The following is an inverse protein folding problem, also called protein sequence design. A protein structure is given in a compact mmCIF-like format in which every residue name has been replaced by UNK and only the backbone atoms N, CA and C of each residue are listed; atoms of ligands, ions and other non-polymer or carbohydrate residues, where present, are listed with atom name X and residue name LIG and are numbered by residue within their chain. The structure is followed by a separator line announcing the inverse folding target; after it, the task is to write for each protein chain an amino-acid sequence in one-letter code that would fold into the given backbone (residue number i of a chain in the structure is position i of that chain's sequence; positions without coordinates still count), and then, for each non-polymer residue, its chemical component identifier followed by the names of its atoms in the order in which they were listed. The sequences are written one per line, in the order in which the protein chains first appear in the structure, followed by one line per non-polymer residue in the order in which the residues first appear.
data_IF_497953232320
#
_entry.id   IF_497953232320
#
_cell.length_a   1.000
_cell.length_b   1.000
_cell.length_c   1.000
_cell.angle_alpha   90.00
_cell.angle_beta   90.00
_cell.angle_gamma   90.00
#
_symmetry.space_group_name_H-M   'P 1'
#
loop_
_entity.id
_entity.type
_entity.pdbx_description
1 polymer ?
#
# COMPACT_ATOMS: atom_id res chain seq x y z
N UNK A 1 -2.99 -19.61 7.48
CA UNK A 1 -2.26 -19.24 6.10
C UNK A 1 -3.22 -20.47 5.59
N UNK A 2 -3.26 -21.59 5.22
CA UNK A 2 -3.66 -22.64 4.24
C UNK A 2 -5.22 -22.36 4.32
N UNK A 3 -6.26 -22.10 4.54
CA UNK A 3 -7.64 -21.72 4.12
C UNK A 3 -7.75 -20.42 3.36
N UNK A 4 -7.24 -18.98 3.41
CA UNK A 4 -6.59 -17.83 2.74
C UNK A 4 -6.13 -18.14 1.01
N UNK A 5 -4.56 -19.11 1.41
CA UNK A 5 -4.27 -19.45 0.23
C UNK A 5 -5.19 -20.13 -0.92
N UNK A 6 -5.90 -21.17 -0.27
CA UNK A 6 -6.62 -21.74 -0.89
C UNK A 6 -7.85 -21.45 -1.68
N UNK A 7 -8.36 -20.42 -0.63
CA UNK A 7 -9.85 -19.53 -1.26
C UNK A 7 -9.28 -18.49 -2.51
N UNK A 8 -7.47 -17.65 -2.19
CA UNK A 8 -7.01 -16.76 -3.20
C UNK A 8 -6.48 -17.66 -4.42
N UNK A 9 -5.79 -18.80 -4.37
CA UNK A 9 -5.93 -19.80 -5.23
C UNK A 9 -7.23 -20.33 -6.53
N UNK A 10 -8.60 -20.64 -5.16
CA UNK A 10 -9.52 -20.83 -6.07
C UNK A 10 -10.39 -19.80 -6.95
N UNK A 11 -9.90 -18.66 -6.47
CA UNK A 11 -10.85 -17.29 -7.44
C UNK A 11 -9.45 -16.60 -8.74
N UNK A 12 -8.06 -17.33 -8.34
CA UNK A 12 -7.42 -17.40 -9.30
C UNK A 12 -7.79 -18.40 -10.71
N UNK A 13 -7.79 -19.40 -10.07
CA UNK A 13 -8.18 -20.20 -11.07
C UNK A 13 -9.83 -19.95 -12.20
N UNK A 14 -10.70 -19.61 -11.19
CA UNK A 14 -12.10 -19.45 -11.85
C UNK A 14 -11.66 -18.08 -12.74
N UNK A 15 -10.95 -17.27 -12.32
CA UNK A 15 -10.64 -15.78 -13.00
C UNK A 15 -10.07 -16.41 -14.53
N UNK A 16 -9.17 -17.53 -14.69
CA UNK A 16 -8.71 -18.22 -15.69
C UNK A 16 -9.44 -18.68 -16.82
N UNK A 17 -10.24 -19.44 -15.99
CA UNK A 17 -11.05 -20.54 -16.82
C UNK A 17 -12.07 -19.73 -17.26
N UNK A 18 -12.56 -18.34 -16.47
CA UNK A 18 -13.81 -17.63 -16.95
C UNK A 18 -13.20 -16.88 -18.50
N UNK A 19 -12.00 -16.40 -17.85
CA UNK A 19 -11.57 -15.55 -19.09
C UNK A 19 -11.31 -15.82 -20.38
N UNK A 20 -10.85 -17.51 -20.31
CA UNK A 20 -10.59 -18.41 -21.45
C UNK A 20 -12.21 -18.57 -21.83
N UNK A 21 -13.42 -18.94 -21.21
CA UNK A 21 -14.49 -19.25 -21.77
C UNK A 21 -14.91 -17.81 -22.64
N UNK A 22 -14.72 -16.56 -21.66
CA UNK A 22 -15.01 -15.33 -23.02
C UNK A 22 -14.37 -15.26 -24.15
N UNK A 23 -12.98 -15.62 -23.95
CA UNK A 23 -12.05 -15.81 -25.02
C UNK A 23 -12.73 -16.39 -26.53
N UNK A 24 -12.84 -17.71 -25.60
CA UNK A 24 -13.77 -18.67 -26.77
C UNK A 24 -15.02 -18.49 -27.19
N UNK A 25 -15.95 -17.47 -26.59
CA UNK A 25 -16.73 -17.26 -27.18
C UNK A 25 -16.94 -16.26 -28.16
N UNK A 26 -15.60 -15.46 -27.85
CA UNK A 26 -15.44 -14.13 -28.66
C UNK A 26 -15.12 -13.90 -29.81
N UNK A 27 -13.95 -15.40 -30.21
CA UNK A 27 -13.44 -16.28 -31.02
C UNK A 27 -13.95 -16.20 -31.72
N UNK A 28 -15.23 -17.60 -31.32
CA UNK A 28 -16.55 -17.99 -31.98
C UNK A 28 -17.38 -16.75 -33.07
N UNK A 29 -17.77 -15.95 -32.30
CA UNK A 29 -18.63 -15.13 -32.55
C UNK A 29 -17.85 -14.31 -33.74
N UNK A 30 -16.89 -14.00 -33.62
CA UNK A 30 -15.99 -13.18 -35.19
C UNK A 30 -15.86 -14.18 -35.67
N UNK A 31 -16.16 -15.49 -35.88
CA UNK A 31 -15.48 -16.55 -37.07
C UNK A 31 -17.21 -16.92 -37.58
N UNK A 32 -18.03 -16.02 -37.02
CA UNK A 32 -19.80 -16.20 -37.42
C UNK A 32 -20.42 -14.70 -37.79
N UNK A 33 -19.14 -14.03 -38.14
CA UNK A 33 -19.82 -12.62 -38.50
C UNK A 33 -20.91 -12.10 -39.62
N UNK A 34 -20.22 -13.58 -40.46
CA UNK A 34 -20.77 -12.90 -42.20
C UNK A 34 -22.47 -13.24 -42.06
N UNK A 35 -22.60 -14.69 -40.71
CA UNK A 35 -23.88 -15.29 -40.28
C UNK A 35 -24.70 -14.57 -39.08
N UNK A 36 -24.78 -13.00 -39.00
CA UNK A 36 -25.15 -12.09 -38.09
C UNK A 36 -26.93 -13.23 -37.49
N UNK A 37 -26.62 -14.45 -37.23
CA UNK A 37 -27.56 -15.15 -36.69
C UNK A 37 -28.03 -14.86 -35.28
N UNK A 38 -29.53 -15.63 -34.71
CA UNK A 38 -29.73 -15.35 -33.41
C UNK A 38 -28.38 -16.08 -32.32
N UNK A 39 -28.08 -17.32 -32.86
CA UNK A 39 -27.08 -17.66 -31.78
C UNK A 39 -25.74 -16.64 -31.41
N UNK A 40 -25.04 -16.57 -32.57
CA UNK A 40 -23.98 -15.40 -32.13
C UNK A 40 -24.40 -14.33 -31.13
N UNK A 41 -25.27 -14.07 -31.42
CA UNK A 41 -25.93 -12.31 -30.84
C UNK A 41 -26.39 -13.10 -29.22
N UNK A 42 -26.42 -13.96 -28.89
CA UNK A 42 -27.06 -14.55 -27.81
C UNK A 42 -25.68 -14.77 -26.95
N UNK A 43 -24.77 -15.53 -27.43
CA UNK A 43 -23.31 -15.70 -27.17
C UNK A 43 -22.86 -14.46 -26.59
N UNK A 44 -22.63 -13.43 -27.47
CA UNK A 44 -22.14 -12.02 -27.11
C UNK A 44 -22.89 -11.57 -25.86
N UNK A 45 -23.91 -11.74 -25.39
CA UNK A 45 -25.03 -11.08 -24.28
C UNK A 45 -24.46 -12.31 -23.51
N UNK A 46 -24.64 -13.50 -23.26
CA UNK A 46 -23.51 -13.90 -22.41
C UNK A 46 -22.29 -13.61 -22.40
N UNK A 47 -21.54 -13.26 -23.25
CA UNK A 47 -20.19 -12.91 -22.86
C UNK A 47 -19.93 -11.59 -22.13
N UNK A 48 -20.73 -10.86 -22.25
CA UNK A 48 -20.97 -9.13 -21.69
C UNK A 48 -21.16 -9.92 -20.09
N UNK A 49 -22.08 -10.87 -19.72
CA UNK A 49 -22.94 -10.97 -18.35
C UNK A 49 -21.38 -11.67 -17.83
N UNK A 50 -20.97 -12.22 -17.92
CA UNK A 50 -19.93 -13.20 -17.94
C UNK A 50 -18.31 -12.28 -17.57
N UNK A 51 -18.22 -11.36 -18.57
CA UNK A 51 -17.32 -10.14 -18.01
C UNK A 51 -17.66 -9.57 -16.96
N UNK A 52 -19.17 -9.49 -16.67
CA UNK A 52 -19.31 -8.53 -15.31
C UNK A 52 -18.90 -9.60 -14.25
N UNK A 53 -19.16 -10.69 -14.17
CA UNK A 53 -18.98 -11.98 -13.49
C UNK A 53 -17.17 -11.94 -12.84
N UNK A 54 -16.19 -11.83 -14.05
CA UNK A 54 -15.21 -11.58 -14.33
C UNK A 54 -14.37 -10.81 -13.09
N UNK A 55 -15.21 -9.41 -13.55
CA UNK A 55 -14.75 -8.58 -12.69
C UNK A 55 -15.35 -8.77 -10.69
N UNK A 56 -16.31 -9.38 -10.02
CA UNK A 56 -16.69 -9.53 -9.34
C UNK A 56 -15.53 -10.20 -8.94
N UNK A 57 -15.33 -11.35 -9.34
CA UNK A 57 -14.33 -12.21 -9.54
C UNK A 57 -12.83 -11.80 -8.84
N UNK A 58 -12.31 -11.05 -9.83
CA UNK A 58 -11.39 -10.33 -10.04
C UNK A 58 -10.88 -9.30 -8.17
N UNK A 59 -12.24 -9.00 -7.91
CA UNK A 59 -12.45 -7.74 -6.64
C UNK A 59 -11.94 -9.39 -5.42
N UNK A 60 -12.76 -10.15 -5.10
CA UNK A 60 -12.86 -11.03 -4.40
C UNK A 60 -11.50 -11.42 -4.45
N UNK A 61 -10.52 -11.98 -5.05
CA UNK A 61 -9.35 -12.55 -5.72
C UNK A 61 -8.23 -11.28 -5.07
N UNK A 62 -9.16 -9.95 -5.43
CA UNK A 62 -8.04 -8.96 -4.77
C UNK A 62 -7.72 -8.58 -3.34
N UNK A 63 -8.95 -9.14 -2.76
CA UNK A 63 -9.60 -9.21 -1.54
C UNK A 63 -8.24 -10.38 -0.61
N UNK A 64 -8.88 -11.50 -1.10
CA UNK A 64 -7.96 -12.98 -0.70
C UNK A 64 -6.43 -12.45 -0.64
N UNK A 65 -5.53 -12.15 -1.78
CA UNK A 65 -4.53 -11.35 -2.12
C UNK A 65 -3.83 -10.56 -1.01
N UNK A 66 -5.06 -9.78 -0.65
CA UNK A 66 -3.98 -8.58 0.32
C UNK A 66 -4.37 -9.21 1.68
N UNK A 67 -4.89 -9.73 1.83
CA UNK A 67 -5.33 -10.78 3.17
C UNK A 67 -4.23 -11.60 3.43
N UNK A 68 -4.13 -12.38 2.46
CA UNK A 68 -2.92 -13.17 2.76
C UNK A 68 -1.46 -12.75 2.59
N UNK A 69 -0.81 -11.65 2.08
CA UNK A 69 -0.13 -11.10 2.21
C UNK A 69 0.31 -10.14 3.60
N UNK A 70 -0.73 -9.88 4.09
CA UNK A 70 -0.90 -9.23 5.82
C UNK A 70 -0.46 -10.08 6.80
N UNK A 71 -1.29 -11.19 6.56
CA UNK A 71 -1.61 -12.66 7.48
C UNK A 71 0.11 -13.20 7.30
N UNK A 72 0.52 -13.04 5.78
CA UNK A 72 1.99 -14.02 6.24
C UNK A 72 2.79 -12.95 6.70
N UNK A 73 2.81 -11.54 6.49
CA UNK A 73 3.87 -10.70 7.15
C UNK A 73 3.54 -10.67 8.79
N UNK A 74 2.38 -10.83 9.77
CA UNK A 74 1.94 -10.89 10.83
C UNK A 74 2.21 -12.26 11.85
N UNK A 75 2.35 -13.78 10.59
CA UNK A 75 2.81 -14.67 10.78
C UNK A 75 4.09 -15.25 10.96
N UNK A 76 5.14 -14.27 9.98
CA UNK A 76 6.83 -13.92 9.85
C UNK A 76 7.19 -12.49 10.19
N UNK A 77 6.73 -12.27 11.00
CA UNK A 77 6.80 -11.11 11.32
C UNK A 77 8.52 -10.77 12.08
N UNK A 78 9.37 -9.66 11.67
CA UNK A 78 10.58 -9.78 11.72
C UNK A 78 10.84 -8.61 13.16
N UNK A 79 11.78 -9.16 14.03
CA UNK A 79 12.08 -8.86 15.69
C UNK A 79 12.90 -7.43 14.89
N UNK A 80 12.61 -5.97 16.22
CA UNK A 80 12.66 -5.67 16.12
C UNK A 80 14.30 -4.56 15.72
N UNK A 81 14.91 -3.91 14.85
CA UNK A 81 16.15 -3.51 14.39
C UNK A 81 16.63 -2.59 15.41
N UNK A 82 17.98 -2.61 15.38
CA UNK A 82 18.83 -1.58 16.41
C UNK A 82 19.07 -0.70 15.07
N UNK A 83 19.29 0.59 15.67
CA UNK A 83 19.42 1.83 15.30
C UNK A 83 20.74 2.32 15.60
N UNK A 84 21.83 3.21 14.95
CA UNK A 84 22.12 3.80 15.29
C UNK A 84 21.88 5.46 15.40
N UNK A 85 21.17 5.44 14.67
CA UNK A 85 20.74 6.98 14.91
C UNK A 85 19.56 7.32 15.56
N UNK A 86 19.66 7.92 16.63
CA UNK A 86 18.83 8.53 17.69
C UNK A 86 17.26 9.14 16.79
N UNK A 87 15.91 8.36 16.63
CA UNK A 87 14.53 8.92 15.92
C UNK A 87 14.72 10.33 16.52
N UNK A 88 14.07 11.16 15.35
CA UNK A 88 13.26 12.47 15.99
C UNK A 88 14.21 13.48 16.43
N UNK A 89 15.06 13.79 16.28
CA UNK A 89 16.35 14.59 16.43
C UNK A 89 16.77 15.40 15.24
N UNK A 90 17.25 16.52 15.62
CA UNK A 90 17.68 16.97 14.67
C UNK A 90 18.23 16.82 13.48
N UNK A 91 18.84 15.61 14.03
CA UNK A 91 19.88 14.82 12.75
C UNK A 91 19.03 14.28 11.82
N UNK A 92 18.15 13.58 12.49
CA UNK A 92 16.95 12.86 11.90
C UNK A 92 15.93 13.72 10.96
N UNK A 93 15.78 15.23 10.99
CA UNK A 93 14.94 16.28 10.76
C UNK A 93 15.50 16.30 9.66
N UNK A 94 16.88 17.03 9.94
CA UNK A 94 18.13 16.88 8.14
C UNK A 94 18.25 16.26 7.96
N UNK A 95 18.32 14.92 7.51
CA UNK A 95 18.54 14.08 6.73
C UNK A 95 17.28 13.64 5.92
N UNK A 96 15.78 13.85 6.54
CA UNK A 96 14.69 14.08 6.13
C UNK A 96 14.66 15.30 4.92
N UNK A 97 14.90 16.15 5.31
CA UNK A 97 14.66 17.58 4.18
C UNK A 97 15.82 18.00 3.57
N UNK A 98 16.94 18.04 4.06
CA UNK A 98 18.35 18.24 2.76
C UNK A 98 18.77 17.03 2.29
N UNK A 99 18.94 15.84 2.63
CA UNK A 99 19.25 14.44 2.15
C UNK A 99 18.25 13.99 1.35
N UNK A 100 17.17 13.74 1.62
CA UNK A 100 15.81 12.85 1.07
C UNK A 100 14.41 13.93 0.73
N UNK A 101 15.29 14.99 0.52
CA UNK A 101 14.14 16.18 -0.26
C UNK A 101 12.91 16.70 0.01
N UNK A 102 12.16 15.86 1.77
CA UNK A 102 11.29 16.07 1.76
C UNK A 102 10.91 17.55 2.54
N UNK A 103 9.87 18.32 1.88
CA UNK A 103 9.39 20.05 2.17
C UNK A 103 8.41 19.51 3.34
N UNK A 104 8.51 20.04 4.73
CA UNK A 104 7.58 20.88 5.90
C UNK A 104 6.74 21.40 5.16
N UNK A 105 5.48 20.69 5.65
CA UNK A 105 3.76 21.13 5.03
C UNK A 105 3.53 21.85 6.44
N UNK A 106 3.04 20.76 7.37
CA UNK A 106 2.62 21.31 8.89
C UNK A 106 3.12 20.80 9.71
N UNK A 107 3.45 21.70 10.81
CA UNK A 107 3.97 21.33 12.33
C UNK A 107 2.49 21.89 13.04
N UNK A 108 2.15 21.11 13.92
CA UNK A 108 1.65 21.00 15.52
C UNK A 108 2.04 20.48 16.62
N UNK A 109 1.20 20.80 17.75
CA UNK A 109 1.73 19.89 18.77
C UNK A 109 1.19 18.32 19.05
N UNK A 110 0.80 17.89 18.26
CA UNK A 110 0.69 17.00 17.76
C UNK A 110 1.38 15.90 16.78
N UNK A 111 1.84 16.17 15.59
CA UNK A 111 2.78 16.01 14.56
C UNK A 111 3.33 17.01 13.63
N UNK A 112 4.50 17.08 12.80
CA UNK A 112 4.90 17.26 11.99
C UNK A 112 4.60 16.36 10.64
N UNK A 113 4.05 17.09 9.76
CA UNK A 113 3.94 16.85 8.38
C UNK A 113 5.09 17.04 6.70
N UNK A 114 5.67 16.29 6.50
CA UNK A 114 6.68 16.66 5.66
C UNK A 114 6.43 15.42 4.47
N UNK A 115 6.65 15.79 3.18
CA UNK A 115 6.13 15.46 1.83
C UNK A 115 7.18 15.72 0.72
N UNK A 116 7.23 15.01 -0.35
CA UNK A 116 7.92 14.93 -1.47
C UNK A 116 6.97 14.43 -2.70
N UNK A 117 7.22 15.13 -3.61
CA UNK A 117 6.32 14.67 -5.12
C UNK A 117 7.93 14.19 -5.78
N UNK A 118 7.77 12.62 -6.18
CA UNK A 118 8.85 12.35 -7.30
C UNK A 118 8.68 10.74 -8.29
N UNK A 119 9.39 10.50 -8.71
CA UNK A 119 9.03 8.98 -9.93
C UNK A 119 8.66 7.96 -8.86
N UNK A 120 9.53 7.64 -8.20
CA UNK A 120 9.05 6.60 -6.89
C UNK A 120 8.96 5.28 -7.64
N UNK A 121 7.72 5.09 -7.66
CA UNK A 121 6.68 3.42 -7.69
C UNK A 121 6.98 3.50 -9.14
N UNK A 122 7.07 4.59 -10.23
CA UNK A 122 7.07 4.23 -11.60
C UNK A 122 8.11 5.63 -12.65
N UNK A 123 9.16 4.43 -13.21
CA UNK A 123 9.96 5.01 -13.92
C UNK A 123 9.41 6.11 -15.01
N UNK A 124 8.21 5.71 -15.32
CA UNK A 124 7.18 6.80 -16.29
C UNK A 124 6.77 7.96 -15.98
N UNK A 125 7.60 9.28 -16.32
CA UNK A 125 6.99 10.59 -16.15
C UNK A 125 5.66 10.84 -15.89
N UNK A 126 4.84 10.55 -16.43
CA UNK A 126 3.70 10.51 -16.17
C UNK A 126 2.60 10.47 -14.65
N UNK A 127 3.28 9.32 -13.85
CA UNK A 127 2.43 8.62 -12.56
C UNK A 127 3.69 8.99 -11.39
N UNK A 128 3.80 10.57 -11.06
CA UNK A 128 4.24 10.81 -9.91
C UNK A 128 3.44 9.93 -8.90
N UNK A 129 4.50 9.88 -7.53
CA UNK A 129 4.39 8.64 -6.27
C UNK A 129 4.45 10.52 -5.27
N UNK A 130 3.46 10.34 -4.54
CA UNK A 130 3.01 11.40 -2.98
C UNK A 130 4.05 10.55 -1.99
N UNK A 131 5.19 11.09 -1.62
CA UNK A 131 5.46 10.51 -0.37
C UNK A 131 5.09 11.36 0.80
N UNK A 132 4.43 11.02 2.13
CA UNK A 132 4.27 11.90 3.13
C UNK A 132 5.27 11.34 4.64
N UNK A 133 5.82 11.59 5.13
CA UNK A 133 5.75 11.36 6.32
C UNK A 133 4.95 12.29 7.27
N UNK A 134 4.19 11.19 8.41
CA UNK A 134 3.80 12.54 9.47
C UNK A 134 4.69 11.82 10.78
N UNK A 135 5.57 12.78 11.77
CA UNK A 135 6.49 12.57 12.96
C UNK A 135 5.14 12.67 13.70
N UNK A 136 4.47 11.62 14.73
CA UNK A 136 4.47 12.35 16.13
C UNK A 136 4.89 12.47 16.90
N UNK A 137 4.59 13.62 17.77
CA UNK A 137 4.78 14.77 18.98
C UNK A 137 4.35 14.05 19.76
N UNK A 138 3.19 12.75 20.12
CA UNK A 138 1.96 12.46 20.85
C UNK A 138 2.01 10.92 20.79
N UNK A 139 1.62 10.34 22.38
CA UNK A 139 1.45 9.09 22.18
C UNK A 139 -0.19 9.48 21.80
N UNK A 140 -0.08 9.09 20.18
CA UNK A 140 -1.97 8.84 19.68
C UNK A 140 -1.66 7.46 19.13
N UNK A 141 -2.47 6.68 18.73
CA UNK A 141 -2.45 5.65 17.84
C UNK A 141 -1.99 6.11 16.38
N UNK A 142 -1.97 5.11 15.68
CA UNK A 142 -1.69 5.40 14.56
C UNK A 142 -2.84 5.18 13.47
N UNK A 143 -3.75 4.82 14.07
CA UNK A 143 -5.03 4.68 13.49
C UNK A 143 -6.00 5.87 13.79
N UNK A 144 -5.88 7.00 14.71
CA UNK A 144 -5.83 7.67 15.32
C UNK A 144 -6.73 9.23 13.80
N UNK A 145 -7.78 8.84 14.03
CA UNK A 145 -8.31 10.10 13.20
C UNK A 145 -7.68 11.52 12.28
N UNK A 146 -6.93 12.06 13.48
CA UNK A 146 -5.91 12.86 13.20
C UNK A 146 -4.79 12.74 12.63
N UNK A 147 -4.39 11.54 11.96
CA UNK A 147 -3.97 10.83 11.02
C UNK A 147 -4.53 10.75 9.49
N UNK A 148 -5.52 10.70 9.60
CA UNK A 148 -6.45 10.44 8.52
C UNK A 148 -6.83 11.94 7.74
N UNK A 149 -7.19 12.94 8.68
CA UNK A 149 -7.44 14.40 8.36
C UNK A 149 -6.41 14.92 8.13
N UNK A 150 -5.00 14.68 8.41
CA UNK A 150 -3.51 15.13 8.19
C UNK A 150 -3.61 14.99 6.96
N UNK A 151 -3.40 13.74 6.46
CA UNK A 151 -3.79 13.34 5.03
C UNK A 151 -4.88 14.06 4.23
N UNK A 152 -5.41 13.64 4.55
CA UNK A 152 -6.87 14.65 3.41
C UNK A 152 -6.53 16.14 3.39
N UNK A 153 -6.32 16.62 4.78
CA UNK A 153 -5.55 18.57 4.45
C UNK A 153 -4.42 18.38 3.34
N UNK A 154 -3.43 17.74 3.53
CA UNK A 154 -2.50 17.48 2.50
C UNK A 154 -2.20 17.71 1.32
N UNK A 155 -3.01 16.64 0.73
CA UNK A 155 -3.91 16.53 -0.41
C UNK A 155 -4.65 17.42 -0.91
N UNK A 156 -5.19 18.19 -0.41
CA UNK A 156 -6.22 19.11 -0.89
C UNK A 156 -5.30 20.60 -1.33
N UNK A 157 -4.02 20.82 0.08
CA UNK A 157 -3.46 22.13 -0.03
C UNK A 157 -2.32 21.71 -0.94
N UNK A 158 -1.80 20.66 -1.85
CA UNK A 158 -1.02 20.33 -2.68
C UNK A 158 -1.90 20.86 -3.80
N UNK A 159 -1.04 21.95 -4.78
CA UNK A 159 -1.63 22.04 -5.96
C UNK A 159 -1.97 21.08 -6.64
N UNK A 160 -3.13 21.69 -7.87
CA UNK A 160 -3.68 20.80 -8.63
C UNK A 160 -2.88 20.32 -9.92
N UNK A 161 -1.51 21.24 -10.03
CA UNK A 161 -0.54 21.07 -10.78
C UNK A 161 0.69 19.91 -11.12
N UNK A 162 0.61 19.00 -9.83
CA UNK A 162 1.53 18.42 -9.47
C UNK A 162 0.95 16.73 -9.76
N UNK A 163 0.54 16.00 -10.80
CA UNK A 163 -0.36 15.43 -11.01
C UNK A 163 0.36 14.00 -10.99
N UNK A 164 -0.25 13.08 -8.81
CA UNK A 164 0.27 11.66 -8.74
C UNK A 164 -0.98 11.25 -8.73
N UNK A 165 -0.50 9.73 -9.10
CA UNK A 165 -1.15 8.78 -9.16
C UNK A 165 -1.53 7.51 -8.20
N UNK A 166 -0.39 7.68 -6.94
CA UNK A 166 0.69 6.89 -6.67
C UNK A 166 0.84 7.63 -4.91
N UNK A 167 0.62 7.13 -3.56
CA UNK A 167 0.43 7.63 -2.12
C UNK A 167 1.47 6.40 -1.06
N UNK A 168 1.91 7.18 -1.06
CA UNK A 168 3.28 6.32 0.35
C UNK A 168 2.88 7.42 1.22
N UNK A 169 2.63 6.85 2.59
CA UNK A 169 2.03 7.36 3.83
C UNK A 169 3.19 6.74 4.70
N UNK A 170 3.94 7.22 5.32
CA UNK A 170 5.11 6.77 6.63
C UNK A 170 4.59 7.66 7.85
N UNK A 171 4.42 6.66 8.61
CA UNK A 171 3.81 7.25 9.98
C UNK A 171 4.95 6.71 11.03
N UNK A 172 5.20 7.49 11.56
CA UNK A 172 6.45 7.80 12.57
C UNK A 172 6.45 7.93 14.35
N UNK A 173 6.42 7.20 15.38
CA UNK A 173 6.40 7.43 16.37
C UNK A 173 7.70 7.03 17.41
N UNK A 174 7.66 7.54 18.57
CA UNK A 174 8.74 7.44 19.67
C UNK A 174 7.50 6.44 20.51
N UNK A 175 8.49 6.17 21.31
CA UNK A 175 8.43 5.70 22.82
C UNK A 175 9.76 5.58 23.94
N UNK A 176 9.34 6.31 24.92
CA UNK A 176 10.30 6.86 25.78
C UNK A 176 11.02 4.92 26.16
N UNK A 177 10.01 4.09 26.31
CA UNK A 177 10.25 3.25 26.94
C UNK A 177 10.17 2.07 26.40
N UNK A 178 10.35 0.81 26.09
CA UNK A 178 10.09 -0.50 25.81
C UNK A 178 9.24 -0.60 25.04
N UNK A 179 9.32 -1.53 23.94
CA UNK A 179 7.81 -1.70 23.51
C UNK A 179 7.15 -3.10 24.09
N UNK A 180 5.92 -2.15 24.46
CA UNK A 180 4.53 -3.41 24.86
C UNK A 180 4.44 -3.71 23.72
N UNK A 181 3.75 -5.10 23.72
CA UNK A 181 3.10 -6.09 22.78
C UNK A 181 1.43 -4.96 22.19
N UNK A 182 1.17 -3.78 22.89
CA UNK A 182 0.37 -3.04 22.74
C UNK A 182 0.67 -1.90 21.59
N UNK A 183 2.00 -2.14 21.49
CA UNK A 183 2.42 -0.80 20.76
C UNK A 183 3.08 -1.65 19.59
N UNK A 184 3.16 -2.99 19.49
CA UNK A 184 3.78 -3.89 18.64
C UNK A 184 2.23 -3.82 17.27
N UNK A 185 1.46 -4.09 18.42
CA UNK A 185 -0.14 -4.26 17.66
C UNK A 185 -0.71 -3.18 16.85
N UNK A 186 -0.37 -1.98 17.37
CA UNK A 186 -0.67 -0.50 16.99
C UNK A 186 0.60 -0.26 16.04
N UNK A 187 1.56 -0.73 15.95
CA UNK A 187 2.41 -0.53 15.10
C UNK A 187 2.41 -1.54 13.66
N UNK A 188 1.96 -3.11 13.92
CA UNK A 188 1.48 -3.98 12.97
C UNK A 188 -0.05 -3.46 11.92
N UNK A 189 -0.76 -2.17 12.18
CA UNK A 189 -1.97 -2.09 11.72
C UNK A 189 -1.15 -1.41 10.25
N UNK A 190 -0.61 -1.48 8.99
CA UNK A 190 -0.47 -0.79 8.07
C UNK A 190 -1.43 -1.25 7.03
N UNK A 191 -1.51 -0.77 6.05
CA UNK A 191 -2.82 -0.32 5.05
C UNK A 191 -2.05 -0.21 3.59
N UNK A 192 -2.42 -1.14 2.77
CA UNK A 192 -2.15 -1.21 1.47
C UNK A 192 -3.08 -1.44 0.22
N UNK A 193 -3.32 -0.24 -0.77
CA UNK A 193 -4.09 -0.68 -2.02
C UNK A 193 -4.02 -0.42 -3.52
N UNK A 194 -4.25 -1.64 -4.10
CA UNK A 194 -3.72 -1.50 -5.28
C UNK A 194 -5.04 -1.50 -6.31
N UNK A 195 -5.47 -0.46 -7.03
CA UNK A 195 -6.50 -0.43 -7.97
C UNK A 195 -6.53 0.53 -8.89
N UNK A 196 -6.08 -0.34 -10.10
CA UNK A 196 -5.46 0.06 -11.27
C UNK A 196 -4.06 0.79 -11.25
N UNK A 197 -4.06 2.04 -11.74
CA UNK A 197 -3.24 2.37 -11.32
C UNK A 197 -2.78 3.65 -10.12
N UNK A 198 -3.85 3.27 -9.30
CA UNK A 198 -3.59 3.89 -7.64
C UNK A 198 -2.98 2.85 -7.00
N UNK A 199 -1.91 3.34 -6.08
CA UNK A 199 -1.86 2.39 -5.32
C UNK A 199 -1.97 3.55 -3.84
N UNK A 200 -2.03 2.86 -3.15
CA UNK A 200 -2.22 3.38 -1.98
C UNK A 200 -1.13 2.97 -0.75
N UNK A 201 -0.33 3.16 0.09
CA UNK A 201 0.10 2.64 0.84
C UNK A 201 0.81 3.08 2.27
N UNK A 202 0.43 3.21 3.74
CA UNK A 202 0.74 3.58 4.97
C UNK A 202 1.18 2.21 5.87
N UNK A 203 2.23 2.91 6.17
CA UNK A 203 3.50 2.13 6.61
C UNK A 203 3.71 2.50 8.25
N UNK A 204 3.53 1.83 9.20
CA UNK A 204 3.93 2.66 10.59
C UNK A 204 5.50 2.05 11.39
N UNK A 205 5.99 3.43 12.08
CA UNK A 205 7.21 3.01 12.57
C UNK A 205 7.53 3.64 13.79
N UNK A 206 7.96 2.48 14.68
CA UNK A 206 7.86 3.15 16.19
C UNK A 206 8.92 2.93 16.69
N UNK A 207 9.81 3.91 17.24
CA UNK A 207 11.16 3.80 17.67
C UNK A 207 11.16 4.04 18.91
N UNK A 208 11.82 2.91 19.69
CA UNK A 208 11.89 3.39 21.48
C UNK A 208 13.49 3.92 21.60
N UNK A 209 13.31 4.78 22.38
CA UNK A 209 14.84 5.65 22.39
C UNK A 209 15.60 4.89 23.80
N UNK A 210 14.93 4.01 25.05
CA UNK A 210 15.76 2.97 25.82
C UNK A 210 16.27 1.93 25.15
N UNK A 211 15.87 1.66 24.21
CA UNK A 211 16.27 0.34 23.52
C UNK A 211 16.91 0.65 21.85
N UNK A 212 16.98 1.81 21.91
CA UNK A 212 17.69 2.21 20.87
C UNK A 212 17.23 1.38 19.77
N UNK A 213 16.23 1.16 19.37
CA UNK A 213 15.35 -0.17 18.50
C UNK A 213 14.34 1.10 17.53
N UNK A 214 13.76 0.33 16.29
CA UNK A 214 13.17 0.77 15.67
C UNK A 214 12.28 -0.47 15.29
N UNK A 215 10.84 -0.89 15.15
CA UNK A 215 10.08 -1.87 14.68
C UNK A 215 8.99 -1.11 13.67
N UNK A 216 8.76 -2.16 12.61
CA UNK A 216 8.11 -1.83 11.94
C UNK A 216 7.23 -2.95 11.13
N UNK A 217 6.71 -3.32 11.03
CA UNK A 217 5.97 -4.64 10.04
C UNK A 217 6.45 -5.16 9.42
N UNK A 218 7.20 -5.96 8.90
CA UNK A 218 8.01 -6.40 8.07
C UNK A 218 8.83 -8.18 7.75
N UNK A 219 8.82 -8.87 6.33
CA UNK A 219 8.30 -10.20 6.68
C UNK A 219 9.60 -10.31 5.38
N UNK A 220 10.51 -11.14 5.53
CA UNK A 220 10.97 -11.57 4.71
C UNK A 220 10.94 -12.72 3.54
N UNK A 221 9.94 -13.80 4.24
CA UNK A 221 9.34 -15.10 3.97
C UNK A 221 8.40 -14.97 2.95
N UNK A 222 7.76 -13.28 2.75
CA UNK A 222 6.89 -13.24 1.85
C UNK A 222 6.94 -12.54 0.85
N UNK A 223 6.96 -12.27 -0.29
CA UNK A 223 6.85 -11.67 -1.80
C UNK A 223 6.20 -10.43 -1.61
N UNK A 224 6.32 -9.41 -1.48
CA UNK A 224 5.64 -8.51 -1.49
C UNK A 224 5.32 -7.66 -3.05
N UNK A 225 4.54 -6.92 -3.21
CA UNK A 225 4.28 -6.55 -4.39
C UNK A 225 5.09 -4.98 -4.56
N UNK A 226 5.37 -5.26 -5.71
CA UNK A 226 6.35 -4.31 -5.91
C UNK A 226 5.98 -2.39 -5.64
N UNK A 227 4.84 -2.42 -5.66
CA UNK A 227 5.05 -0.99 -5.12
C UNK A 227 4.72 -0.70 -3.73
N UNK A 228 4.43 -2.27 -2.29
CA UNK A 228 4.88 -1.98 -1.08
C UNK A 228 6.33 -2.47 -0.77
N UNK A 229 7.01 -2.91 -1.90
CA UNK A 229 8.55 -3.18 -1.56
C UNK A 229 8.88 -1.57 -1.67
N UNK A 230 8.68 -1.03 -2.51
CA UNK A 230 9.34 0.45 -2.99
C UNK A 230 9.18 1.56 -1.73
N UNK A 231 8.20 1.07 -0.94
CA UNK A 231 7.57 1.69 0.30
C UNK A 231 8.47 1.63 1.43
N UNK A 232 8.82 0.34 1.73
CA UNK A 232 9.64 -0.20 2.67
C UNK A 232 11.28 0.09 2.17
N UNK A 233 11.44 0.34 0.95
CA UNK A 233 12.53 0.92 0.73
C UNK A 233 12.82 2.47 1.07
N UNK A 234 11.99 3.17 0.85
CA UNK A 234 11.45 4.42 1.41
C UNK A 234 11.16 4.53 2.56
N UNK A 235 11.05 3.90 3.89
CA UNK A 235 10.93 3.74 4.99
C UNK A 235 12.34 3.65 5.27
N UNK A 236 12.64 2.21 4.95
CA UNK A 236 14.34 2.27 5.10
C UNK A 236 15.37 3.44 4.97
N UNK A 237 15.29 4.41 4.28
CA UNK A 237 16.21 5.44 4.27
C UNK A 237 15.36 6.55 4.99
N UNK A 238 14.86 6.56 5.45
CA UNK A 238 14.24 7.65 6.97
C UNK A 238 15.08 7.48 7.56
N UNK A 239 14.92 5.47 8.03
CA UNK A 239 15.57 5.14 9.68
C UNK A 239 16.74 4.70 9.18
N UNK A 240 17.46 4.54 8.64
CA UNK A 240 19.15 4.26 8.58
C UNK A 240 19.62 5.50 7.90
#
# INVERSE_FOLDING_TARGET
MKLIRNKMTKYFSLLILLALLILGIMIYALLQLDSFGILPSILLIIAIILTFVLLKLYEQFSYYKHQYILTGMLENKQEPRKINITALTTNFINNLTQNLNYTLHQATSSFSSYYKIDRGLTKRRTHKTLFVVLVFNKNISFIDQKSTIAFENLEKSLPKKEKYSQRIFIQIKKTEKKFTDADIEDTDKIFFLNQRRMNIVVLNALYSIDQQQVYYLYSDKIKLPSYLNIAYQELNKIIT
#
